data_IF_559084890830
#
_entry.id   IF_559084890830
#
_cell.length_a   1.000
_cell.length_b   1.000
_cell.length_c   1.000
_cell.angle_alpha   90.00
_cell.angle_beta   90.00
_cell.angle_gamma   90.00
#
_symmetry.space_group_name_H-M   'P 1'
#
loop_
_entity.id
_entity.type
_entity.pdbx_description
1 polymer ?
#
# COMPACT_ATOMS: atom_id res chain seq x y z
N UNK A 1 5.35 -3.87 14.83
CA UNK A 1 6.28 -4.54 15.84
C UNK A 1 6.96 -3.29 16.61
N UNK A 2 7.88 -2.15 16.19
CA UNK A 2 8.19 -1.07 16.94
C UNK A 2 7.18 -0.65 17.75
N UNK A 3 6.00 -0.01 17.18
CA UNK A 3 5.28 0.31 18.49
C UNK A 3 4.95 -0.36 19.75
N UNK A 4 4.69 -1.60 19.48
CA UNK A 4 4.07 -2.52 20.81
C UNK A 4 5.54 -3.02 21.47
N UNK A 5 6.66 -2.43 20.91
CA UNK A 5 8.07 -2.46 21.68
C UNK A 5 8.35 -1.16 22.25
N UNK A 6 7.51 -0.29 21.72
CA UNK A 6 7.48 1.19 22.59
C UNK A 6 6.42 1.60 23.76
N UNK A 7 5.31 0.57 23.49
CA UNK A 7 4.17 0.82 24.10
C UNK A 7 4.41 0.15 25.60
N UNK A 8 4.03 0.89 26.82
CA UNK A 8 4.43 0.16 28.22
C UNK A 8 5.76 0.23 28.40
N UNK A 9 6.61 0.75 28.12
CA UNK A 9 8.31 0.81 27.69
C UNK A 9 8.36 2.15 28.78
N UNK A 10 9.55 1.83 29.87
CA UNK A 10 10.05 2.88 30.27
C UNK A 10 10.85 3.67 29.97
N UNK A 11 10.91 5.11 30.13
CA UNK A 11 11.67 6.00 29.33
C UNK A 11 10.83 6.25 27.84
N UNK A 12 9.69 5.93 27.24
CA UNK A 12 8.95 6.42 26.10
C UNK A 12 7.19 6.49 26.83
N UNK A 13 7.27 7.67 27.66
CA UNK A 13 6.60 7.65 28.41
C UNK A 13 5.32 8.95 27.16
N UNK A 14 5.89 10.09 26.46
CA UNK A 14 5.58 10.54 25.87
C UNK A 14 5.62 10.56 24.41
N UNK A 15 6.08 8.98 23.77
CA UNK A 15 5.77 8.61 22.51
C UNK A 15 4.24 7.34 22.76
N UNK A 16 4.10 7.30 24.10
CA UNK A 16 2.95 6.36 24.15
C UNK A 16 1.74 6.47 23.48
N UNK A 17 1.31 7.27 23.20
CA UNK A 17 0.20 8.07 23.29
C UNK A 17 0.17 7.65 21.08
N UNK A 18 1.44 8.61 20.58
CA UNK A 18 1.69 8.32 19.56
C UNK A 18 1.87 6.76 18.76
N UNK A 19 2.23 6.17 19.37
CA UNK A 19 2.99 4.43 19.17
C UNK A 19 1.54 3.95 18.99
N UNK A 20 0.61 4.07 20.02
CA UNK A 20 -0.84 3.40 19.84
C UNK A 20 -1.76 4.08 19.06
N UNK A 21 -1.55 5.05 18.20
CA UNK A 21 -1.99 5.65 17.09
C UNK A 21 -1.48 4.74 15.78
N UNK A 22 0.12 5.06 15.74
CA UNK A 22 0.20 4.23 14.95
C UNK A 22 0.40 3.02 14.77
N UNK A 23 0.28 2.32 15.72
CA UNK A 23 -0.70 0.72 15.84
C UNK A 23 -1.87 0.38 15.52
N UNK A 24 -2.74 1.15 15.42
CA UNK A 24 -3.78 1.05 15.14
C UNK A 24 -4.06 0.85 13.51
N UNK A 25 -3.58 2.52 12.75
CA UNK A 25 -3.23 2.15 11.86
C UNK A 25 -2.88 1.47 10.87
N UNK A 26 -1.49 0.54 11.45
CA UNK A 26 -0.55 -0.37 11.07
C UNK A 26 -1.50 -1.57 10.90
N UNK A 27 -2.30 -1.67 11.67
CA UNK A 27 -3.25 -3.02 11.91
C UNK A 27 -3.98 -2.99 10.83
N UNK A 28 -4.83 -1.87 10.65
CA UNK A 28 -5.85 -1.45 9.65
C UNK A 28 -5.22 -1.34 8.17
N UNK A 29 -3.92 -0.82 7.89
CA UNK A 29 -3.04 -0.87 6.77
C UNK A 29 -2.72 -2.55 6.39
N UNK A 30 -2.18 -3.17 7.49
CA UNK A 30 -2.59 -4.58 6.95
C UNK A 30 -3.74 -5.51 6.04
N UNK A 31 -5.12 -5.24 6.71
CA UNK A 31 -5.89 -5.88 6.55
C UNK A 31 -6.68 -5.40 5.16
N UNK A 32 -6.35 -3.89 5.14
CA UNK A 32 -6.68 -3.42 3.77
C UNK A 32 -5.43 -3.83 2.46
N UNK A 33 -4.37 -3.94 2.73
CA UNK A 33 -3.53 -4.84 1.96
C UNK A 33 -3.99 -6.06 1.37
N UNK A 34 -4.32 -6.96 2.63
CA UNK A 34 -4.96 -8.20 2.16
C UNK A 34 -6.06 -8.35 1.07
N UNK A 35 -6.91 -7.08 1.49
CA UNK A 35 -8.28 -7.08 0.67
C UNK A 35 -8.07 -6.88 -0.75
N UNK A 36 -7.02 -6.12 -0.90
CA UNK A 36 -6.46 -5.23 -2.15
C UNK A 36 -5.34 -6.31 -2.90
N UNK A 37 -4.64 -7.54 -1.98
CA UNK A 37 -4.17 -8.47 -2.95
C UNK A 37 -5.14 -8.90 -3.46
N UNK A 38 -6.62 -9.32 -3.16
CA UNK A 38 -7.48 -10.35 -3.85
C UNK A 38 -8.25 -9.50 -4.53
N UNK A 39 -8.35 -8.48 -4.51
CA UNK A 39 -9.12 -6.90 -5.29
C UNK A 39 -7.71 -7.26 -6.47
N UNK A 40 -6.73 -7.33 -6.38
CA UNK A 40 -5.83 -6.87 -7.77
C UNK A 40 -6.06 -8.30 -8.35
N UNK A 41 -6.64 -9.37 -7.98
CA UNK A 41 -6.35 -10.75 -8.81
C UNK A 41 -7.54 -10.62 -9.58
N UNK A 42 -8.92 -9.83 -8.77
CA UNK A 42 -10.45 -9.64 -9.23
C UNK A 42 -10.08 -9.21 -10.36
N UNK A 43 -9.46 -7.69 -10.31
CA UNK A 43 -9.20 -6.76 -11.29
C UNK A 43 -8.55 -7.63 -12.75
N UNK A 44 -7.35 -8.22 -12.50
CA UNK A 44 -6.71 -8.69 -13.44
C UNK A 44 -7.92 -9.60 -14.47
N UNK A 45 -8.30 -10.82 -13.64
CA UNK A 45 -9.61 -11.18 -14.04
C UNK A 45 -10.24 -10.90 -15.13
N UNK A 46 -11.05 -9.89 -14.64
CA UNK A 46 -12.06 -8.83 -15.07
C UNK A 46 -11.22 -8.39 -16.34
N UNK A 47 -10.46 -7.90 -16.29
CA UNK A 47 -9.02 -7.39 -16.87
C UNK A 47 -9.65 -8.44 -18.05
N UNK A 48 -8.62 -9.34 -18.25
CA UNK A 48 -8.83 -10.64 -19.32
C UNK A 48 -10.17 -11.29 -19.64
N UNK A 49 -11.33 -11.80 -18.93
CA UNK A 49 -12.92 -11.22 -19.43
C UNK A 49 -13.05 -10.27 -20.78
N UNK A 50 -12.94 -9.13 -20.26
CA UNK A 50 -13.25 -8.23 -21.39
C UNK A 50 -12.21 -7.86 -22.71
N UNK A 51 -10.88 -8.35 -22.44
CA UNK A 51 -10.30 -8.79 -24.05
C UNK A 51 -11.15 -9.64 -24.64
N UNK A 52 -11.49 -10.35 -23.97
CA UNK A 52 -12.31 -11.98 -24.92
C UNK A 52 -13.90 -11.04 -25.90
N UNK A 53 -14.55 -10.17 -25.17
CA UNK A 53 -15.51 -9.15 -25.69
C UNK A 53 -14.84 -8.60 -26.79
N UNK A 54 -13.80 -8.00 -27.51
CA UNK A 54 -13.16 -7.36 -28.25
C UNK A 54 -13.88 -5.83 -27.91
N UNK A 55 -14.54 -5.51 -27.14
CA UNK A 55 -15.44 -4.40 -26.68
C UNK A 55 -14.47 -3.26 -25.84
N UNK A 56 -13.77 -2.61 -26.78
CA UNK A 56 -13.15 -1.23 -25.90
C UNK A 56 -13.60 -0.87 -24.61
N UNK A 57 -15.43 -0.61 -24.82
CA UNK A 57 -15.79 -0.14 -23.80
C UNK A 57 -15.41 -0.94 -22.61
N UNK A 58 -16.19 -1.91 -22.70
CA UNK A 58 -15.30 -3.11 -21.44
C UNK A 58 -14.18 -3.24 -21.03
N UNK A 59 -12.65 -2.97 -22.48
CA UNK A 59 -11.72 -3.40 -22.19
C UNK A 59 -11.67 -1.77 -21.17
N UNK A 60 -11.84 -0.74 -21.23
CA UNK A 60 -11.12 0.36 -20.88
C UNK A 60 -11.96 0.65 -19.49
N UNK A 61 -13.62 0.13 -18.96
CA UNK A 61 -13.77 0.02 -17.46
C UNK A 61 -13.18 -1.15 -16.63
N UNK A 62 -12.68 -2.19 -17.27
CA UNK A 62 -11.75 -2.84 -16.59
C UNK A 62 -10.58 -2.27 -16.23
N UNK A 63 -10.02 -2.08 -16.85
CA UNK A 63 -8.76 -1.15 -17.06
C UNK A 63 -8.38 0.03 -15.81
N UNK A 64 -9.44 0.58 -16.42
CA UNK A 64 -9.89 2.00 -15.04
C UNK A 64 -9.74 1.08 -13.62
N UNK A 65 -10.36 -0.41 -13.33
CA UNK A 65 -10.63 -0.25 -12.38
C UNK A 65 -9.40 -0.77 -11.72
N UNK A 66 -8.53 -1.66 -12.38
CA UNK A 66 -7.06 -2.03 -12.26
C UNK A 66 -5.97 -1.31 -11.93
N UNK A 67 -6.36 0.14 -12.34
CA UNK A 67 -5.19 1.27 -11.72
C UNK A 67 -5.70 1.21 -10.37
N UNK A 68 -7.23 1.43 -10.21
CA UNK A 68 -7.60 2.11 -9.08
C UNK A 68 -6.78 0.85 -7.76
N UNK A 69 -7.00 -0.50 -7.76
CA UNK A 69 -6.12 -1.16 -7.03
C UNK A 69 -4.67 -0.90 -6.60
N UNK A 70 -4.26 -1.03 -7.17
CA UNK A 70 -2.47 -0.61 -7.23
C UNK A 70 -1.83 0.56 -6.46
N UNK A 71 -2.97 1.77 -7.26
CA UNK A 71 -3.28 3.43 -6.54
C UNK A 71 -3.58 3.44 -5.04
N UNK A 72 -4.22 2.18 -4.25
CA UNK A 72 -4.24 2.31 -2.96
C UNK A 72 -3.51 1.75 -2.49
N UNK A 73 -2.67 0.33 -3.05
CA UNK A 73 -1.52 0.12 -2.50
C UNK A 73 -0.44 1.24 -2.20
N UNK A 74 -0.30 1.79 -3.34
CA UNK A 74 0.67 2.60 -2.83
C UNK A 74 0.77 3.73 -1.95
N UNK A 75 -0.90 4.21 -2.03
CA UNK A 75 -1.16 5.30 -1.01
C UNK A 75 -0.78 4.54 0.34
N UNK A 76 -1.22 3.10 1.01
CA UNK A 76 -1.19 2.49 1.82
C UNK A 76 0.61 2.62 2.25
N UNK A 77 1.60 2.15 1.02
CA UNK A 77 2.63 1.93 1.40
C UNK A 77 2.95 3.10 2.27
N UNK A 78 3.13 4.45 1.53
CA UNK A 78 3.21 5.57 1.52
C UNK A 78 3.01 6.31 3.50
N UNK A 79 1.54 5.77 3.33
CA UNK A 79 1.60 5.96 5.60
C UNK A 79 2.00 5.01 6.09
N UNK A 80 2.79 3.59 5.23
CA UNK A 80 3.62 2.74 6.53
C UNK A 80 5.27 3.66 6.35
N UNK A 81 5.50 4.12 5.04
CA UNK A 81 6.65 4.50 5.10
C UNK A 81 7.20 5.72 6.08
N UNK A 82 5.74 6.87 5.93
CA UNK A 82 6.28 7.81 7.16
C UNK A 82 5.53 7.35 8.39
N UNK A 83 5.07 6.41 8.46
CA UNK A 83 4.84 5.50 10.12
C UNK A 83 6.37 5.12 10.88
N UNK A 84 6.80 4.39 9.67
CA UNK A 84 7.94 3.71 10.10
C UNK A 84 8.97 4.82 10.41
N UNK A 85 9.10 5.74 9.49
CA UNK A 85 10.11 7.03 9.92
C UNK A 85 9.91 7.70 11.00
N UNK A 86 8.59 8.18 11.33
CA UNK A 86 8.18 8.80 12.93
C UNK A 86 8.70 7.90 14.15
N UNK A 87 8.41 6.18 13.50
CA UNK A 87 8.94 5.14 15.03
C UNK A 87 10.09 4.99 15.04
N UNK A 88 10.69 5.43 13.85
CA UNK A 88 12.25 4.92 14.42
C UNK A 88 12.81 6.52 14.72
N UNK A 89 12.39 7.70 15.20
CA UNK A 89 12.98 8.55 15.67
C UNK A 89 12.16 8.57 17.20
N UNK A 90 10.97 8.29 17.36
CA UNK A 90 10.60 8.05 18.75
C UNK A 90 10.03 6.64 19.43
N UNK A 91 10.60 5.96 18.54
CA UNK A 91 10.55 4.80 18.71
C UNK A 91 11.60 3.96 19.71
N UNK A 92 11.19 2.76 20.38
CA UNK A 92 12.25 2.19 20.96
C UNK A 92 13.07 2.12 20.35
N UNK A 93 14.46 2.54 20.93
CA UNK A 93 16.08 2.84 19.95
C UNK A 93 16.49 1.20 19.82
N UNK A 94 16.50 0.15 20.34
CA UNK A 94 16.84 -0.85 20.26
C UNK A 94 16.13 -1.74 18.83
N UNK A 95 14.95 -1.27 18.82
CA UNK A 95 13.86 -2.00 17.27
C UNK A 95 14.52 -0.58 16.24
N UNK A 96 15.01 0.10 16.15
CA UNK A 96 15.36 0.86 14.88
C UNK A 96 15.67 0.30 13.62
N UNK A 97 16.61 -0.85 13.41
CA UNK A 97 16.30 -1.39 12.46
C UNK A 97 15.10 -2.08 11.60
N UNK A 98 14.33 -2.66 12.88
CA UNK A 98 12.74 -3.01 12.55
C UNK A 98 12.05 -2.15 11.76
N UNK A 99 12.31 -0.58 12.21
CA UNK A 99 11.94 0.87 11.57
C UNK A 99 12.14 1.29 10.07
N UNK A 100 13.36 1.10 10.14
CA UNK A 100 14.55 1.20 8.80
C UNK A 100 14.17 0.02 8.05
N UNK A 101 13.56 -1.54 8.34
CA UNK A 101 13.13 -2.50 7.76
C UNK A 101 12.23 -2.29 6.84
N UNK A 102 10.96 -1.57 7.78
CA UNK A 102 9.87 -1.52 7.74
C UNK A 102 9.81 0.55 6.32
N UNK A 103 10.28 0.64 6.56
CA UNK A 103 10.76 2.09 5.54
C UNK A 103 11.57 1.52 4.28
N UNK A 104 12.13 0.37 4.15
CA UNK A 104 12.65 0.24 2.89
C UNK A 104 11.65 -0.71 2.21
N UNK A 105 11.37 -1.71 2.68
CA UNK A 105 9.55 -2.43 2.36
C UNK A 105 8.62 -1.81 1.97
N UNK A 106 8.47 -0.99 2.49
CA UNK A 106 7.47 0.29 2.29
C UNK A 106 7.87 0.90 1.17
N UNK A 107 9.16 1.37 0.90
CA UNK A 107 9.18 2.01 -0.46
C UNK A 107 9.30 1.11 -1.87
N UNK A 108 10.00 -0.20 -1.36
CA UNK A 108 9.24 -1.40 -2.46
C UNK A 108 7.95 -1.56 -2.92
N UNK A 109 7.09 -1.61 -2.03
CA UNK A 109 6.02 -1.72 -2.23
C UNK A 109 5.08 -0.67 -3.31
N UNK A 110 5.69 0.82 -2.73
CA UNK A 110 5.43 2.21 -3.85
C UNK A 110 5.71 1.42 -4.95
N UNK A 111 6.84 1.99 -5.22
CA UNK A 111 7.37 1.37 -6.62
C UNK A 111 6.84 0.21 -7.10
N UNK A 112 6.54 -0.57 -6.57
CA UNK A 112 5.70 -1.81 -6.93
C UNK A 112 4.91 -1.83 -7.97
N UNK A 113 3.76 -0.87 -6.56
CA UNK A 113 2.83 -0.42 -7.61
C UNK A 113 2.76 0.73 -8.35
N UNK A 114 3.43 1.81 -8.30
CA UNK A 114 3.84 2.63 -8.73
C UNK A 114 3.97 1.72 -10.44
N UNK A 115 4.38 1.13 -10.99
CA UNK A 115 4.96 0.03 -12.20
C UNK A 115 3.59 -0.45 -12.98
N UNK A 116 2.84 -1.19 -11.28
CA UNK A 116 0.89 -1.65 -11.79
C UNK A 116 -0.01 -0.28 -12.49
N UNK A 117 0.36 0.64 -11.77
CA UNK A 117 -0.69 1.78 -12.46
C UNK A 117 0.08 2.09 -13.59
N UNK A 118 0.98 2.06 -13.70
CA UNK A 118 1.73 3.19 -15.09
C UNK A 118 1.50 2.07 -16.02
N UNK A 119 1.55 0.78 -15.69
CA UNK A 119 1.02 -0.41 -17.59
C UNK A 119 -0.04 -0.44 -17.43
N UNK A 120 -1.40 0.17 -16.51
CA UNK A 120 -2.51 -0.02 -17.22
C UNK A 120 -2.74 1.51 -17.77
N UNK A 121 -2.65 2.37 -17.39
CA UNK A 121 -2.12 3.77 -17.85
C UNK A 121 -2.09 4.11 -19.01
N UNK A 122 -0.87 3.21 -19.28
CA UNK A 122 -0.59 3.09 -20.87
C UNK A 122 -1.45 2.37 -21.78
N UNK A 123 -2.05 1.16 -20.87
CA UNK A 123 -2.46 0.31 -21.82
C UNK A 123 -4.29 1.18 -22.20
N UNK A 124 -4.54 1.95 -21.00
CA UNK A 124 -5.91 3.01 -21.80
C UNK A 124 -5.51 4.10 -22.26
N UNK A 125 -4.31 4.76 -22.38
CA UNK A 125 -3.83 5.89 -23.09
C UNK A 125 -4.01 4.95 -24.84
N UNK A 126 -3.29 3.77 -25.03
CA UNK A 126 -3.11 3.14 -26.53
C UNK A 126 -4.61 2.44 -26.80
N UNK A 127 -5.50 2.46 -26.40
CA UNK A 127 -7.52 2.47 -26.87
C UNK A 127 -7.41 3.02 -27.29
N UNK A 128 -6.97 4.60 -27.35
CA UNK A 128 -7.24 5.90 -28.06
C UNK A 128 -8.65 6.30 -27.23
N UNK A 129 -9.11 7.65 -27.27
CA UNK A 129 -9.76 8.48 -26.87
C UNK A 129 -11.30 8.29 -27.88
N UNK A 130 -12.21 7.95 -27.29
CA UNK A 130 -13.69 7.55 -27.66
C UNK A 130 -13.78 8.85 -28.88
#
# INVERSE_FOLDING_TARGET
>A
MVCNLTIGRKNYEEAQKRAKEIALSMKEARFSLLDLADADSDAFNKVMQAYKTKDNAKIKAALYWAVEVPKKVAEIADEIRVSALEMSKIGNKNAYSDAASAEYLANAAYESAHENVEINIKTLASLGAD
#
